data_IF_979441799950
#
_entry.id   IF_979441799950
#
_cell.length_a   1.000
_cell.length_b   1.000
_cell.length_c   1.000
_cell.angle_alpha   90.00
_cell.angle_beta   90.00
_cell.angle_gamma   90.00
#
_symmetry.space_group_name_H-M   'P 1'
#
loop_
_entity.id
_entity.type
_entity.pdbx_description
1 polymer ?
#
# COMPACT_ATOMS: atom_id res chain seq x y z
N UNK A 1 38.15 0.20 -3.85
CA UNK A 1 36.95 1.00 -3.51
C UNK A 1 35.88 0.77 -4.32
N UNK A 2 35.64 0.50 -5.86
CA UNK A 2 34.29 0.90 -6.57
C UNK A 2 33.58 -0.18 -5.92
N UNK A 3 33.96 -1.65 -5.80
CA UNK A 3 33.51 -2.77 -5.34
C UNK A 3 31.95 -2.54 -3.75
N UNK A 4 32.84 -1.58 -2.53
CA UNK A 4 32.45 -0.87 -1.65
C UNK A 4 31.14 -0.20 -1.92
N UNK A 5 30.98 0.43 -3.07
CA UNK A 5 30.28 1.46 -3.79
C UNK A 5 29.01 0.89 -4.92
N UNK A 6 29.48 -0.39 -5.17
CA UNK A 6 28.37 -1.32 -6.22
C UNK A 6 27.66 -1.59 -4.72
N UNK A 7 28.36 -2.18 -3.72
CA UNK A 7 27.59 -2.69 -2.11
C UNK A 7 26.48 -1.80 -1.94
N UNK A 8 27.19 -0.99 -1.35
CA UNK A 8 25.89 0.27 -0.74
C UNK A 8 24.78 0.80 -1.98
N UNK A 9 25.02 0.54 -3.04
CA UNK A 9 23.96 0.97 -4.21
C UNK A 9 23.08 -0.22 -4.13
N UNK A 10 23.85 -1.01 -4.03
CA UNK A 10 22.81 -2.15 -4.12
C UNK A 10 21.48 -2.61 -2.71
N UNK A 11 22.43 -2.18 -1.33
CA UNK A 11 21.68 -1.92 -0.08
C UNK A 11 20.64 -1.06 0.05
N UNK A 12 21.07 0.40 -1.02
CA UNK A 12 20.23 1.35 -0.99
C UNK A 12 18.41 0.89 -1.71
N UNK A 13 18.70 0.37 -2.97
CA UNK A 13 17.82 -0.21 -3.29
C UNK A 13 16.90 -1.48 -3.08
N UNK A 14 17.26 -2.09 -1.91
CA UNK A 14 16.18 -2.85 -0.57
C UNK A 14 15.33 -2.04 0.34
N UNK A 15 15.24 -0.44 -0.07
CA UNK A 15 14.52 0.13 0.33
C UNK A 15 12.81 -0.47 0.85
N UNK A 16 12.85 -1.15 1.41
CA UNK A 16 11.06 -1.53 1.78
C UNK A 16 10.24 -1.06 1.29
N UNK A 17 9.97 -1.47 -0.07
CA UNK A 17 8.60 -0.41 -0.74
C UNK A 17 7.07 -1.78 -0.21
N UNK A 18 6.13 -1.05 0.61
CA UNK A 18 5.16 -1.90 0.68
C UNK A 18 4.34 -1.58 -0.41
N UNK A 19 4.96 -1.65 -1.53
CA UNK A 19 4.26 -1.28 -2.98
C UNK A 19 5.03 -2.61 -3.74
N UNK A 20 3.50 -3.28 -4.60
CA UNK A 20 3.98 -4.19 -5.69
C UNK A 20 2.81 -4.29 -6.59
N UNK A 21 3.57 -4.72 -7.78
CA UNK A 21 3.01 -4.65 -9.12
C UNK A 21 2.30 -5.93 -9.95
N UNK A 22 1.00 -5.66 -10.37
CA UNK A 22 0.75 -7.13 -11.33
C UNK A 22 0.69 -6.23 -12.53
N UNK A 23 0.03 -7.80 -13.30
CA UNK A 23 -0.10 -7.55 -14.66
C UNK A 23 -1.52 -6.99 -14.53
N UNK A 24 -2.06 -6.77 -15.78
CA UNK A 24 -3.24 -6.22 -16.20
C UNK A 24 -4.47 -8.07 -16.01
N UNK A 25 -5.15 -8.34 -15.56
CA UNK A 25 -5.88 -9.54 -15.50
C UNK A 25 -6.85 -9.64 -16.44
N UNK A 26 -6.71 -11.08 -17.09
CA UNK A 26 -7.91 -10.94 -17.92
C UNK A 26 -9.28 -10.74 -17.28
N UNK A 27 -9.79 -9.92 -17.90
CA UNK A 27 -11.32 -9.34 -17.97
C UNK A 27 -12.66 -10.49 -18.28
N UNK A 28 -13.30 -10.58 -17.24
CA UNK A 28 -14.43 -11.31 -17.28
C UNK A 28 -15.05 -10.91 -18.64
N UNK A 29 -16.00 -11.77 -19.42
CA UNK A 29 -16.56 -11.77 -20.43
C UNK A 29 -17.31 -10.54 -20.52
N UNK A 30 -18.25 -10.23 -19.39
CA UNK A 30 -19.12 -9.40 -19.22
C UNK A 30 -18.75 -7.77 -19.32
N UNK A 31 -17.90 -7.89 -18.69
CA UNK A 31 -16.45 -6.45 -18.33
C UNK A 31 -15.75 -6.17 -19.57
N UNK A 32 -15.80 -6.98 -20.44
CA UNK A 32 -14.91 -7.03 -22.00
C UNK A 32 -15.12 -5.37 -22.93
N UNK A 33 -16.08 -5.30 -22.69
CA UNK A 33 -16.62 -3.85 -22.95
C UNK A 33 -15.82 -2.38 -22.30
N UNK A 34 -15.90 -2.59 -21.18
CA UNK A 34 -15.37 -1.73 -20.07
C UNK A 34 -13.61 -1.73 -20.11
N UNK A 35 -13.25 -0.42 -21.06
CA UNK A 35 -11.46 0.16 -20.89
C UNK A 35 -11.29 0.37 -19.31
N UNK A 36 -9.70 0.12 -19.13
CA UNK A 36 -9.22 0.40 -17.63
C UNK A 36 -9.05 -0.92 -17.25
N UNK A 37 -8.68 -1.46 -16.08
CA UNK A 37 -8.27 -2.41 -15.19
C UNK A 37 -9.13 -3.40 -14.38
N UNK A 38 -9.66 -4.63 -14.53
CA UNK A 38 -10.24 -4.83 -13.92
C UNK A 38 -9.63 -5.71 -12.33
N UNK A 39 -10.16 -5.30 -11.56
CA UNK A 39 -10.51 -5.26 -10.28
C UNK A 39 -10.82 -6.26 -9.06
N UNK A 40 -10.05 -7.36 -8.94
CA UNK A 40 -11.07 -8.39 -8.40
C UNK A 40 -11.41 -8.29 -7.04
N UNK A 41 -10.84 -7.70 -6.20
CA UNK A 41 -11.79 -7.17 -4.99
C UNK A 41 -12.96 -6.27 -5.30
N UNK A 42 -12.96 -5.18 -6.29
CA UNK A 42 -14.05 -4.25 -6.12
C UNK A 42 -15.19 -5.22 -7.26
N UNK A 43 -14.77 -6.44 -7.93
CA UNK A 43 -15.40 -7.05 -8.99
C UNK A 43 -16.10 -6.74 -10.30
N UNK A 44 -14.80 -5.11 -10.43
CA UNK A 44 -15.43 -4.51 -11.52
C UNK A 44 -14.03 -3.70 -12.23
N UNK A 45 -14.50 -3.17 -13.35
CA UNK A 45 -13.07 -2.52 -14.42
C UNK A 45 -13.43 -1.21 -13.63
N UNK A 46 -12.21 -0.36 -13.27
CA UNK A 46 -11.66 0.54 -13.03
C UNK A 46 -10.79 1.57 -14.04
N UNK A 47 -11.12 3.02 -14.87
CA UNK A 47 -10.70 3.38 -15.45
C UNK A 47 -9.28 3.21 -15.49
N UNK A 48 -8.69 3.82 -16.72
CA UNK A 48 -7.36 3.80 -16.68
C UNK A 48 -6.51 5.51 -16.16
N UNK A 49 -5.35 5.30 -15.80
CA UNK A 49 -5.21 6.44 -14.86
C UNK A 49 -5.87 7.28 -13.42
N UNK A 50 -6.62 5.96 -12.72
CA UNK A 50 -7.37 6.42 -11.68
C UNK A 50 -7.08 5.29 -10.29
N UNK A 51 -7.24 5.96 -9.47
CA UNK A 51 -6.95 5.56 -7.93
C UNK A 51 -7.53 5.19 -6.83
N UNK A 52 -7.66 4.22 -6.94
CA UNK A 52 -9.06 3.43 -5.61
C UNK A 52 -8.30 3.22 -4.30
N UNK A 53 -9.00 3.26 -3.31
CA UNK A 53 -8.73 3.18 -2.10
C UNK A 53 -9.79 2.14 -1.43
N UNK A 54 -9.87 0.53 -1.89
CA UNK A 54 -11.44 -0.47 -1.40
C UNK A 54 -11.30 0.20 -0.06
N UNK A 55 -12.72 0.06 1.09
CA UNK A 55 -13.04 -0.28 2.36
C UNK A 55 -13.15 -1.72 2.27
N UNK A 56 -12.50 -2.47 3.23
CA UNK A 56 -12.85 -3.54 3.68
C UNK A 56 -11.39 -4.24 2.80
N UNK A 57 -10.34 -3.57 2.53
CA UNK A 57 -8.79 -3.82 2.78
C UNK A 57 -8.29 -2.60 2.57
N UNK A 58 -7.04 -2.46 3.44
CA UNK A 58 -6.29 -1.36 3.49
C UNK A 58 -4.98 -1.41 2.34
N UNK A 59 -5.54 -1.03 1.61
CA UNK A 59 -4.36 -0.92 0.49
C UNK A 59 -5.32 -0.03 -0.68
N UNK A 60 -3.92 1.00 -1.14
CA UNK A 60 -4.34 1.36 -2.32
C UNK A 60 -4.27 1.04 -4.25
N UNK A 61 -4.86 0.98 -4.88
CA UNK A 61 -4.52 0.72 -6.39
C UNK A 61 -4.72 1.78 -7.44
N UNK A 62 -3.76 1.91 -7.76
CA UNK A 62 -3.52 2.78 -9.34
C UNK A 62 -3.85 1.99 -10.66
N UNK A 63 -4.59 2.28 -11.30
CA UNK A 63 -4.72 1.50 -12.54
C UNK A 63 -3.67 2.13 -13.45
N UNK A 64 -2.84 1.58 -14.48
CA UNK A 64 -2.00 2.19 -15.22
C UNK A 64 -2.59 1.63 -16.59
N UNK A 65 -1.93 2.15 -18.02
CA UNK A 65 -2.04 1.41 -19.09
C UNK A 65 -1.30 0.04 -19.36
N UNK A 66 -0.82 0.14 -18.25
CA UNK A 66 0.27 -1.78 -18.46
C UNK A 66 0.22 -2.42 -17.70
N UNK A 67 -0.03 -2.22 -16.36
CA UNK A 67 -0.62 -2.62 -15.11
C UNK A 67 -1.23 -2.13 -13.67
N UNK A 68 -0.98 -2.60 -12.76
CA UNK A 68 -1.64 -2.48 -11.57
C UNK A 68 -0.53 -2.17 -10.56
N UNK A 69 -0.68 -0.78 -10.07
CA UNK A 69 0.64 -0.56 -8.52
C UNK A 69 -0.48 -0.61 -7.58
N UNK A 70 -0.01 -1.62 -6.68
CA UNK A 70 -0.74 -1.52 -5.45
C UNK A 70 0.21 -0.81 -4.31
N UNK A 71 -0.12 -0.19 -3.08
CA UNK A 71 0.60 0.03 -2.03
C UNK A 71 -0.21 -0.21 -0.74
N UNK A 72 0.16 -0.70 0.16
CA UNK A 72 -0.06 -1.49 1.14
C UNK A 72 0.59 -0.71 2.33
N UNK A 73 0.03 -1.22 3.83
CA UNK A 73 0.71 -0.59 5.09
C UNK A 73 2.66 -0.65 4.97
N UNK A 74 3.09 0.21 5.67
CA UNK A 74 3.94 -0.03 5.92
C UNK A 74 4.75 -1.05 7.46
N UNK A 75 5.83 -1.71 7.87
CA UNK A 75 5.70 -2.17 9.11
C UNK A 75 6.24 -1.61 10.01
N UNK A 76 5.23 -1.06 11.23
CA UNK A 76 5.62 -0.08 12.06
C UNK A 76 5.60 -1.02 13.61
N UNK A 77 6.81 -0.70 14.29
CA UNK A 77 7.04 -1.17 15.48
C UNK A 77 7.44 -0.07 16.49
N UNK A 78 7.54 -0.32 17.68
CA UNK A 78 8.19 0.19 18.64
C UNK A 78 8.87 -1.02 20.02
N UNK A 79 9.71 -0.09 20.70
CA UNK A 79 10.57 -0.44 21.44
C UNK A 79 10.00 0.08 22.76
N UNK A 80 9.20 0.94 23.20
CA UNK A 80 8.99 2.02 23.85
C UNK A 80 7.78 1.11 24.96
N UNK A 81 7.81 1.25 25.73
CA UNK A 81 7.16 0.43 26.34
C UNK A 81 6.10 1.28 27.12
N UNK A 82 5.61 2.65 26.81
CA UNK A 82 4.83 3.05 26.59
C UNK A 82 4.08 3.74 25.51
N UNK A 83 4.63 3.21 24.19
CA UNK A 83 3.73 3.11 23.00
C UNK A 83 3.05 1.53 22.57
N UNK A 84 2.60 1.28 21.66
CA UNK A 84 1.97 0.51 21.19
C UNK A 84 1.56 0.75 19.65
N UNK A 85 1.41 -0.12 19.27
CA UNK A 85 1.10 0.00 17.70
C UNK A 85 -0.52 -0.65 17.88
N UNK A 86 -1.47 0.37 16.86
CA UNK A 86 -2.59 0.23 17.24
C UNK A 86 -2.66 -1.01 15.58
N UNK A 87 -4.35 -1.41 16.11
CA UNK A 87 -4.71 -2.21 15.07
C UNK A 87 -5.51 -1.75 13.51
N UNK A 88 -5.58 -2.74 12.61
CA UNK A 88 -5.41 -2.47 11.13
C UNK A 88 -7.29 -1.20 11.13
N UNK A 89 -7.43 -0.46 10.69
CA UNK A 89 -9.32 0.09 10.84
C UNK A 89 -9.64 -0.28 9.31
N UNK A 90 -9.79 -1.68 8.93
CA UNK A 90 -10.57 -1.62 7.70
C UNK A 90 -11.70 -0.84 7.53
N UNK A 91 -12.23 0.28 8.34
CA UNK A 91 -14.19 0.38 7.78
C UNK A 91 -13.16 2.12 7.04
N UNK A 92 -11.88 2.62 7.09
CA UNK A 92 -10.79 3.57 6.66
C UNK A 92 -10.27 3.22 5.38
N UNK A 93 -10.38 4.20 4.49
CA UNK A 93 -9.68 4.04 3.28
C UNK A 93 -8.18 4.17 3.22
N UNK A 94 -7.62 3.53 3.09
CA UNK A 94 -5.45 4.00 2.97
C UNK A 94 -5.46 5.20 2.51
N UNK A 95 -4.31 5.53 3.47
CA UNK A 95 -3.77 5.42 4.41
C UNK A 95 -4.29 5.17 5.83
N UNK A 96 -5.35 5.65 6.10
CA UNK A 96 -6.23 5.93 7.56
C UNK A 96 -6.36 4.61 7.83
N UNK A 97 -6.15 3.85 7.39
CA UNK A 97 -6.51 2.03 7.62
C UNK A 97 -5.45 1.93 8.62
N UNK A 98 -3.89 2.36 8.41
CA UNK A 98 -3.00 1.48 8.55
C UNK A 98 -2.75 1.83 10.27
N UNK A 99 -2.15 0.98 10.70
CA UNK A 99 -1.10 0.63 11.73
C UNK A 99 -0.54 2.05 12.19
N UNK A 100 -0.56 2.49 13.28
CA UNK A 100 0.48 3.76 13.85
C UNK A 100 0.97 3.59 14.97
N UNK A 101 1.42 4.01 15.46
CA UNK A 101 2.27 4.08 17.00
C UNK A 101 1.64 5.23 17.61
N UNK A 102 0.88 4.68 18.99
CA UNK A 102 0.30 5.59 19.75
C UNK A 102 1.05 5.74 20.79
N UNK A 103 1.41 6.59 21.65
CA UNK A 103 1.94 6.97 22.98
C UNK A 103 0.99 7.34 23.82
N UNK A 104 0.83 6.97 25.01
CA UNK A 104 0.42 7.29 26.41
C UNK A 104 1.38 8.34 26.56
N UNK A 105 1.39 9.38 26.10
CA UNK A 105 1.72 10.91 26.61
C UNK A 105 1.62 11.00 28.34
N UNK A 106 1.87 10.73 28.68
CA UNK A 106 1.86 11.41 30.40
C UNK A 106 1.70 12.83 29.92
N UNK A 107 0.97 13.72 30.17
CA UNK A 107 -0.13 14.95 30.13
C UNK A 107 1.00 16.23 30.79
N UNK A 108 2.22 15.82 30.03
CA UNK A 108 3.00 17.22 30.18
C UNK A 108 2.67 18.55 29.73
N UNK A 109 1.56 18.66 29.48
CA UNK A 109 1.48 19.94 29.35
C UNK A 109 2.29 20.97 30.64
N UNK A 110 2.90 21.49 30.06
CA UNK A 110 3.92 22.58 30.79
C UNK A 110 3.12 22.75 31.94
#
# INVERSE_FOLDING_TARGET
>A
MVSKILLLAFIVGTASAATFISMLPEKPRELAHKEGCYIDTVKDVIPFGTTITPLGQCLRIHCSTMMIDYASCGVVATNDPKCHVTETDLSKPYPDCCPDIKCDLDNNIL
#
